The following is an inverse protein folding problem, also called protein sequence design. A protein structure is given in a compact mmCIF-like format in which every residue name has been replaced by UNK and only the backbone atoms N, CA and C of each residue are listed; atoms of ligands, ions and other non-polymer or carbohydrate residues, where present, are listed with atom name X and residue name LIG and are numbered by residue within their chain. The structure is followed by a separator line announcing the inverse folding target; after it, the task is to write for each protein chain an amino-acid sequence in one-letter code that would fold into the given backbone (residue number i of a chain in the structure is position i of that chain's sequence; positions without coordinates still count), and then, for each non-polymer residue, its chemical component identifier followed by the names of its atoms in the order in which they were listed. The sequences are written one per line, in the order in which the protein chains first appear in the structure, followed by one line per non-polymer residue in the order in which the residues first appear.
data_IF_698533706662
#
_entry.id   IF_698533706662
#
_cell.length_a   1.000
_cell.length_b   1.000
_cell.length_c   1.000
_cell.angle_alpha   90.00
_cell.angle_beta   90.00
_cell.angle_gamma   90.00
#
_symmetry.space_group_name_H-M   'P 1'
#
loop_
_entity.id
_entity.type
_entity.pdbx_description
1 polymer ?
#
# COMPACT_ATOMS: atom_id res chain seq x y z
N UNK A 1 7.60 -19.47 1.68
CA UNK A 1 8.09 -18.27 2.74
C UNK A 1 6.79 -18.10 3.92
N UNK A 2 7.14 -18.30 5.24
CA UNK A 2 7.11 -18.61 6.31
C UNK A 2 5.36 -17.19 6.54
N UNK A 3 4.40 -17.28 7.23
CA UNK A 3 3.27 -16.59 7.45
C UNK A 3 4.12 -15.91 8.56
N UNK A 4 4.54 -16.08 9.11
CA UNK A 4 5.65 -14.65 10.10
C UNK A 4 6.49 -13.77 9.12
N UNK A 5 6.99 -13.99 7.92
CA UNK A 5 7.90 -13.60 6.95
C UNK A 5 6.71 -12.49 6.29
N UNK A 6 5.98 -12.70 5.68
CA UNK A 6 4.93 -11.84 5.45
C UNK A 6 4.18 -10.96 6.33
N UNK A 7 3.48 -11.54 7.47
CA UNK A 7 3.47 -10.55 8.63
C UNK A 7 4.29 -9.41 8.99
N UNK A 8 5.68 -9.73 8.93
CA UNK A 8 6.97 -8.56 8.56
C UNK A 8 6.66 -8.20 7.58
N UNK A 9 6.81 -8.44 6.08
CA UNK A 9 6.22 -7.37 5.33
C UNK A 9 5.16 -6.18 5.51
N UNK A 10 4.43 -7.10 5.80
CA UNK A 10 3.20 -5.93 6.18
C UNK A 10 3.48 -4.62 7.41
N UNK A 11 3.72 -5.05 8.44
CA UNK A 11 4.12 -3.98 9.67
C UNK A 11 5.04 -3.09 9.00
N UNK A 12 6.17 -3.58 7.98
CA UNK A 12 7.29 -2.62 7.48
C UNK A 12 6.32 -2.06 6.54
N UNK A 13 5.77 -1.92 5.97
CA UNK A 13 4.73 -1.44 5.13
C UNK A 13 3.69 -0.50 5.52
N UNK A 14 3.42 -0.84 6.98
CA UNK A 14 2.25 0.11 7.79
C UNK A 14 3.18 1.06 8.29
N UNK A 15 4.41 0.90 8.85
CA UNK A 15 5.53 1.70 9.53
C UNK A 15 5.70 2.38 8.36
N UNK A 16 6.31 2.15 6.96
CA UNK A 16 6.84 2.76 5.95
C UNK A 16 5.86 4.15 5.40
N UNK A 17 4.54 3.73 5.09
CA UNK A 17 3.19 4.46 5.36
C UNK A 17 3.50 5.52 6.33
N UNK A 18 3.21 5.28 7.53
CA UNK A 18 3.10 6.19 8.69
C UNK A 18 4.26 6.87 8.91
N UNK A 19 5.25 6.35 8.80
CA UNK A 19 6.76 7.55 9.03
C UNK A 19 6.99 8.04 7.41
N UNK A 20 6.15 8.44 6.58
CA UNK A 20 6.38 8.55 5.21
C UNK A 20 7.99 8.00 4.06
N UNK A 21 8.31 6.91 4.75
CA UNK A 21 9.53 6.47 4.32
C UNK A 21 9.37 6.02 2.97
N UNK A 22 9.01 6.46 1.95
CA UNK A 22 9.18 6.44 0.66
C UNK A 22 9.95 5.16 0.06
N UNK A 23 11.62 5.29 0.46
CA UNK A 23 12.70 4.69 0.41
C UNK A 23 12.09 3.18 0.53
N UNK A 24 11.94 2.77 2.27
CA UNK A 24 11.68 2.14 2.76
C UNK A 24 10.56 1.29 2.15
N UNK A 25 9.23 1.92 1.53
CA UNK A 25 8.38 1.16 1.44
C UNK A 25 8.48 0.49 -0.04
N UNK A 26 9.30 1.41 -0.81
CA UNK A 26 9.80 0.85 -2.62
C UNK A 26 10.43 -0.46 -2.39
N UNK A 27 11.31 -0.37 -0.80
CA UNK A 27 12.31 -1.22 -0.91
C UNK A 27 11.21 -3.22 -0.71
N UNK A 28 10.49 -2.57 -0.34
CA UNK A 28 9.04 -4.19 0.01
C UNK A 28 8.62 -4.36 -1.47
N UNK A 29 8.71 -3.81 -2.54
CA UNK A 29 8.22 -3.82 -3.77
C UNK A 29 9.64 -4.69 -4.97
N UNK A 30 8.88 -5.03 -5.16
CA UNK A 30 9.54 -5.85 -6.76
C UNK A 30 9.62 -4.53 -7.47
N UNK A 31 10.54 -4.95 -8.23
CA UNK A 31 11.25 -3.74 -9.55
C UNK A 31 9.61 -3.29 -10.55
N UNK A 32 9.20 -4.39 -11.17
CA UNK A 32 7.84 -4.57 -11.69
C UNK A 32 6.78 -4.31 -11.40
N UNK A 33 6.44 -4.18 -9.94
CA UNK A 33 5.02 -4.44 -8.85
C UNK A 33 4.08 -3.17 -9.36
N UNK A 34 2.85 -3.88 -8.98
CA UNK A 34 1.58 -3.64 -9.87
C UNK A 34 1.13 -2.74 -8.82
N UNK A 35 0.64 -1.77 -8.77
CA UNK A 35 -0.02 -1.30 -7.66
C UNK A 35 -1.31 -0.46 -8.62
N UNK A 36 -2.86 -1.10 -8.11
CA UNK A 36 -4.38 -1.03 -8.22
C UNK A 36 -4.82 -0.08 -7.26
N UNK A 37 -5.09 1.24 -7.13
CA UNK A 37 -6.13 1.80 -6.84
C UNK A 37 -7.70 2.95 -6.97
N UNK A 38 -8.79 2.78 -6.85
CA UNK A 38 -9.35 3.44 -7.11
C UNK A 38 -9.47 5.08 -6.77
N UNK A 39 -8.53 5.39 -5.98
CA UNK A 39 -8.18 6.70 -5.70
C UNK A 39 -7.41 6.81 -6.83
N UNK A 40 -6.53 6.50 -7.33
CA UNK A 40 -5.64 6.43 -8.84
C UNK A 40 -6.31 6.93 -9.51
N UNK A 41 -7.37 5.92 -10.26
CA UNK A 41 -8.55 5.82 -11.26
C UNK A 41 -8.92 7.23 -11.05
N UNK A 42 -9.22 7.88 -10.12
CA UNK A 42 -10.17 9.15 -9.81
C UNK A 42 -9.45 10.40 -10.53
N UNK A 43 -8.19 10.21 -9.42
CA UNK A 43 -6.67 11.09 -9.65
C UNK A 43 -6.17 11.33 -10.76
N UNK A 44 -5.91 10.39 -12.00
CA UNK A 44 -5.00 10.05 -12.79
C UNK A 44 -5.89 8.78 -14.06
N UNK A 45 -7.24 9.67 -14.11
CA UNK A 45 -7.57 8.02 -15.04
C UNK A 45 -6.71 7.81 -16.49
N UNK A 46 -5.74 8.04 -17.06
CA UNK A 46 -5.35 7.77 -17.86
C UNK A 46 -4.88 6.42 -17.30
N UNK A 47 -4.40 6.26 -16.09
CA UNK A 47 -4.00 5.00 -15.86
C UNK A 47 -4.81 3.68 -15.47
N UNK A 48 -6.03 4.33 -15.79
CA UNK A 48 -7.34 3.41 -15.32
C UNK A 48 -6.94 2.72 -14.10
N UNK A 49 -6.73 3.14 -13.05
CA UNK A 49 -6.35 2.94 -11.51
C UNK A 49 -5.04 1.85 -11.28
N UNK A 50 -4.07 1.62 -12.83
CA UNK A 50 -3.23 1.06 -12.40
C UNK A 50 -1.49 1.54 -12.32
N UNK A 51 -0.69 1.09 -11.69
CA UNK A 51 0.64 1.71 -11.92
C UNK A 51 0.84 0.98 -12.13
N UNK A 52 2.47 0.52 -12.84
CA UNK A 52 3.53 -0.26 -12.64
C UNK A 52 5.04 0.54 -12.56
N UNK A 53 5.97 -0.69 -11.61
CA UNK A 53 7.09 0.15 -11.78
C UNK A 53 6.90 0.82 -10.91
N UNK A 54 8.49 0.43 -9.65
CA UNK A 54 8.84 1.56 -8.48
C UNK A 54 8.62 3.29 -8.77
N UNK A 55 9.00 3.55 -10.43
CA UNK A 55 9.45 5.00 -10.38
C UNK A 55 7.53 5.35 -10.12
N UNK A 56 6.70 4.71 -10.64
CA UNK A 56 5.35 5.31 -10.78
C UNK A 56 4.51 5.42 -9.46
N UNK A 57 4.92 4.31 -8.75
CA UNK A 57 4.59 3.96 -7.78
C UNK A 57 5.25 5.24 -6.60
N UNK A 58 6.30 5.43 -6.85
CA UNK A 58 7.16 6.52 -6.38
C UNK A 58 6.24 7.49 -6.24
N UNK A 59 5.77 8.19 -7.75
CA UNK A 59 5.78 9.89 -8.16
C UNK A 59 4.05 9.63 -7.58
N UNK A 60 3.25 8.59 -6.95
CA UNK A 60 2.04 8.31 -6.66
C UNK A 60 1.89 8.31 -5.28
N UNK A 61 2.72 8.17 -4.83
CA UNK A 61 3.12 7.46 -3.16
C UNK A 61 3.55 8.73 -2.35
N UNK A 62 4.65 9.72 -3.32
CA UNK A 62 4.90 11.37 -3.37
C UNK A 62 4.37 12.16 -3.10
N UNK A 63 3.62 12.05 -4.24
CA UNK A 63 2.12 13.12 -4.40
C UNK A 63 0.90 12.71 -3.05
N UNK A 64 0.65 11.85 -2.56
CA UNK A 64 -0.12 10.93 -1.83
C UNK A 64 0.47 11.52 -0.62
N UNK A 65 1.64 11.89 0.12
CA UNK A 65 2.22 12.26 0.95
C UNK A 65 2.25 13.65 1.19
N UNK A 66 2.49 14.33 0.13
CA UNK A 66 2.74 15.77 -0.12
C UNK A 66 0.63 16.55 0.07
N UNK A 67 0.13 15.48 -0.08
CA UNK A 67 -1.39 16.27 -0.10
C UNK A 67 -2.18 15.94 1.03
N UNK A 68 -1.65 14.53 1.52
CA UNK A 68 -1.71 14.10 2.55
C UNK A 68 -0.69 14.03 4.06
N UNK A 69 -0.37 15.29 4.64
CA UNK A 69 0.80 15.18 5.56
C UNK A 69 0.06 14.81 6.72
N UNK A 70 -1.09 14.55 7.04
CA UNK A 70 -1.43 13.91 8.24
C UNK A 70 -2.08 12.64 7.97
N UNK A 71 -1.66 12.16 7.32
CA UNK A 71 -1.89 10.47 6.71
C UNK A 71 -1.18 9.43 7.73
N UNK A 72 -2.29 8.63 8.46
CA UNK A 72 -1.91 7.41 8.77
C UNK A 72 -2.87 6.53 9.09
N UNK A 73 -2.28 5.10 8.82
CA UNK A 73 -2.81 3.90 8.64
C UNK A 73 -3.21 3.38 10.28
N UNK A 74 -4.04 2.83 10.68
CA UNK A 74 -4.53 2.14 11.97
C UNK A 74 -5.02 0.76 11.48
N UNK A 75 -4.09 -0.17 11.48
CA UNK A 75 -4.14 -1.53 11.46
C UNK A 75 -5.45 -2.11 12.05
N UNK A 76 -6.54 -2.88 11.89
CA UNK A 76 -7.64 -3.49 12.10
C UNK A 76 -7.25 -4.77 11.91
N UNK A 77 -7.39 -5.79 10.65
CA UNK A 77 -7.15 -7.10 10.62
C UNK A 77 -5.98 -7.27 9.91
N UNK A 78 -5.39 -8.63 9.79
CA UNK A 78 -4.23 -8.74 8.85
C UNK A 78 -4.11 -10.61 9.10
N UNK A 79 -4.49 -11.06 8.08
CA UNK A 79 -4.51 -11.93 7.62
C UNK A 79 -3.30 -12.21 6.22
N UNK A 80 -2.35 -13.27 6.64
CA UNK A 80 -1.11 -13.52 5.59
C UNK A 80 -0.96 -15.31 5.78
N UNK A 81 -0.87 -15.66 4.21
CA UNK A 81 -1.30 -16.62 4.03
C UNK A 81 0.52 -17.54 3.06
N UNK A 82 0.78 -18.23 2.50
CA UNK A 82 2.22 -18.86 1.55
C UNK A 82 2.51 -17.71 1.05
N UNK A 83 2.03 -16.73 0.31
CA UNK A 83 2.31 -16.19 -1.06
C UNK A 83 1.28 -14.26 -1.27
N UNK A 84 -0.05 -14.31 -0.18
CA UNK A 84 -0.70 -13.05 -0.13
C UNK A 84 -1.03 -12.38 1.33
N UNK A 85 -0.70 -11.44 1.53
CA UNK A 85 -1.78 -10.72 2.55
C UNK A 85 -2.76 -9.89 2.43
N UNK A 86 -3.70 -10.21 3.24
CA UNK A 86 -5.13 -9.35 3.49
C UNK A 86 -4.88 -8.31 4.34
N UNK A 87 -4.77 -7.02 4.56
CA UNK A 87 -4.93 -6.23 5.15
C UNK A 87 -5.79 -5.07 5.57
N UNK A 88 -6.69 -5.18 6.52
CA UNK A 88 -7.72 -3.98 6.77
C UNK A 88 -7.35 -2.69 7.54
N UNK A 89 -7.69 -2.01 7.55
CA UNK A 89 -7.07 -0.63 8.18
C UNK A 89 -7.88 0.30 8.11
N UNK A 90 -7.70 1.33 9.13
CA UNK A 90 -8.34 2.57 8.60
C UNK A 90 -7.68 3.89 8.58
N UNK A 91 -7.50 4.61 7.13
CA UNK A 91 -6.94 5.78 6.06
C UNK A 91 -7.74 6.87 7.50
N UNK A 92 -6.77 7.42 7.86
CA UNK A 92 -7.14 8.73 9.08
C UNK A 92 -6.20 9.33 8.27
N UNK A 93 -6.79 10.84 8.29
CA UNK A 93 -6.27 12.14 7.63
C UNK A 93 -7.01 13.33 8.79
N UNK A 94 -6.39 14.54 9.18
CA UNK A 94 -6.90 15.29 10.17
C UNK A 94 -7.83 16.15 8.97
N UNK A 95 -8.83 16.40 9.73
CA UNK A 95 -9.93 17.12 8.92
C UNK A 95 -11.18 16.48 8.24
N UNK A 96 -10.91 15.02 7.66
CA UNK A 96 -11.29 14.06 6.66
C UNK A 96 -11.89 12.80 7.54
N UNK A 97 -13.27 12.52 7.41
CA UNK A 97 -13.69 11.17 8.13
C UNK A 97 -12.56 9.57 7.95
N UNK A 98 -12.74 9.20 8.65
CA UNK A 98 -11.89 7.88 8.87
C UNK A 98 -12.64 6.92 7.35
N UNK A 99 -11.91 6.59 7.05
CA UNK A 99 -11.75 5.59 5.78
C UNK A 99 -11.43 4.12 6.13
N UNK A 100 -12.65 2.96 5.81
CA UNK A 100 -12.45 1.78 5.81
C UNK A 100 -11.58 1.08 4.74
N UNK A 101 -10.42 1.14 4.47
CA UNK A 101 -9.62 0.43 3.57
C UNK A 101 -9.33 -1.20 3.88
N UNK A 102 -9.62 -2.14 2.58
CA UNK A 102 -8.81 -3.24 2.29
C UNK A 102 -8.12 -3.57 1.27
N UNK A 103 -6.83 -4.09 1.60
CA UNK A 103 -5.38 -3.99 0.73
C UNK A 103 -5.01 -5.58 0.60
N UNK A 104 -5.01 -6.16 -0.19
CA UNK A 104 -4.66 -7.34 -0.98
C UNK A 104 -3.24 -7.34 -1.60
N UNK A 105 -1.86 -7.76 -0.58
CA UNK A 105 -0.80 -7.68 -1.06
C UNK A 105 -0.33 -9.55 -1.94
N UNK A 106 0.12 -9.11 -3.33
CA UNK A 106 0.97 -10.64 -3.45
C UNK A 106 2.07 -10.38 -3.76
N UNK A 107 2.54 -11.29 -3.05
CA UNK A 107 4.31 -11.33 -2.31
C UNK A 107 4.94 -12.90 -2.99
N UNK A 108 6.27 -12.28 -3.98
CA UNK A 108 6.94 -13.78 -4.18
C UNK A 108 8.37 -13.57 -3.83
N UNK A 109 9.21 -14.11 -3.59
CA UNK A 109 10.65 -14.10 -3.36
C UNK A 109 10.65 -13.35 -2.25
N UNK A 110 10.01 -12.63 -0.85
CA UNK A 110 9.88 -11.95 -0.25
C UNK A 110 10.07 -10.63 -0.90
N UNK A 111 8.85 -10.07 -1.68
CA UNK A 111 8.81 -8.89 -2.79
C UNK A 111 7.22 -8.79 -2.64
N UNK A 112 6.39 -7.59 -2.61
CA UNK A 112 5.13 -7.67 -3.29
C UNK A 112 5.25 -7.31 -4.70
N UNK A 113 4.79 -8.28 -5.53
CA UNK A 113 4.75 -8.16 -6.78
C UNK A 113 3.16 -7.69 -7.31
N UNK A 114 2.34 -7.40 -6.75
CA UNK A 114 1.17 -7.16 -7.04
C UNK A 114 0.25 -6.39 -5.32
N UNK A 115 -0.07 -5.09 -5.50
CA UNK A 115 -1.05 -4.59 -4.53
C UNK A 115 -2.68 -4.22 -5.09
N UNK A 116 -3.72 -4.30 -4.65
CA UNK A 116 -4.28 -3.73 -4.69
C UNK A 116 -5.78 -2.98 -3.32
N UNK A 117 -6.01 -2.21 -3.81
CA UNK A 117 -6.64 -1.40 -2.96
C UNK A 117 -8.25 -1.49 -2.97
N UNK A 118 -9.08 -1.72 -1.85
CA UNK A 118 -10.65 -1.11 -2.03
C UNK A 118 -10.79 -0.33 -0.96
N UNK A 119 -12.01 0.52 -1.04
CA UNK A 119 -12.53 1.55 -0.06
C UNK A 119 -13.92 0.48 0.35
N UNK A 120 -13.85 1.32 1.25
CA UNK A 120 -15.76 0.89 1.80
C UNK A 120 -16.66 1.70 1.48
#
# INVERSE_FOLDING_TARGET
MTSETLQSIAFRWFEAFNTKQLDKLLSLYDEDAKHFSPKLKIHQPETNGLVVGKEAMRAWWQDAFDRLPGLHYKVTSLTANTDRIFMEYIRQVNGEEDMLVAEVLDVKNGKIIASRVYHG
#
